data_IF_329687627384
#
_entry.id   IF_329687627384
#
_cell.length_a   1.000
_cell.length_b   1.000
_cell.length_c   1.000
_cell.angle_alpha   90.00
_cell.angle_beta   90.00
_cell.angle_gamma   90.00
#
_symmetry.space_group_name_H-M   'P 1'
#
loop_
_entity.id
_entity.type
_entity.pdbx_description
1 polymer ?
#
# COMPACT_ATOMS: atom_id res chain seq x y z
N UNK A 1 2.96 6.25 8.30
CA UNK A 1 2.51 5.23 7.86
C UNK A 1 2.74 4.04 8.25
N UNK A 2 1.30 3.08 8.64
CA UNK A 2 1.63 2.02 9.69
C UNK A 2 1.68 0.74 8.35
N UNK A 3 2.50 0.14 8.26
CA UNK A 3 2.30 -1.28 7.45
C UNK A 3 1.37 -2.20 8.49
N UNK A 4 0.52 -2.84 8.03
CA UNK A 4 -0.53 -4.07 8.75
C UNK A 4 -0.91 -5.26 8.39
N UNK A 5 -1.07 -5.90 8.66
CA UNK A 5 -1.46 -7.37 7.89
C UNK A 5 -2.31 -7.44 7.32
N UNK A 6 -2.27 -8.22 6.18
CA UNK A 6 -3.61 -7.45 4.93
C UNK A 6 -4.48 -9.07 5.11
N UNK A 7 -4.61 -9.88 6.07
CA UNK A 7 -5.44 -10.51 6.68
C UNK A 7 -5.30 -11.25 7.85
N UNK A 8 -5.45 -10.96 8.93
CA UNK A 8 -5.13 -11.31 10.08
C UNK A 8 -6.04 -12.77 10.21
N UNK A 9 -5.42 -14.22 10.21
CA UNK A 9 -5.89 -15.59 10.62
C UNK A 9 -5.95 -16.28 9.48
N UNK A 10 -5.34 -15.69 8.02
CA UNK A 10 -5.42 -16.48 6.61
C UNK A 10 -3.85 -15.67 6.66
N UNK A 11 -2.92 -16.81 6.03
CA UNK A 11 -1.54 -16.56 5.86
C UNK A 11 -0.32 -16.47 7.01
N UNK A 12 0.65 -16.86 7.12
CA UNK A 12 1.56 -16.61 8.12
C UNK A 12 2.33 -15.18 7.75
N UNK A 13 2.47 -14.42 8.48
CA UNK A 13 2.81 -13.57 8.41
C UNK A 13 4.43 -13.20 7.84
N UNK A 14 4.32 -12.54 6.84
CA UNK A 14 5.86 -12.21 6.08
C UNK A 14 6.73 -11.66 6.89
N UNK A 15 7.70 -12.43 7.11
CA UNK A 15 9.45 -11.47 7.80
C UNK A 15 9.57 -10.64 7.32
N UNK A 16 10.30 -9.82 8.22
CA UNK A 16 10.70 -8.46 7.89
C UNK A 16 11.81 -8.44 6.32
N UNK A 17 12.67 -9.79 6.23
CA UNK A 17 12.94 -10.36 5.12
C UNK A 17 12.28 -10.41 3.92
N UNK A 18 11.41 -11.36 4.20
CA UNK A 18 10.33 -11.68 2.96
C UNK A 18 10.06 -10.28 2.40
N UNK A 19 9.17 -9.00 3.57
CA UNK A 19 8.84 -8.33 3.15
C UNK A 19 9.76 -7.04 2.39
N UNK A 20 11.47 -7.01 2.69
CA UNK A 20 12.21 -6.36 1.92
C UNK A 20 13.24 -7.10 0.67
N UNK A 21 12.42 -8.13 0.42
CA UNK A 21 12.53 -9.30 -0.81
C UNK A 21 11.52 -8.62 -1.93
N UNK A 22 10.22 -9.04 -1.48
CA UNK A 22 8.62 -8.69 -1.99
C UNK A 22 8.74 -7.19 -2.61
N UNK A 23 9.28 -6.11 -1.63
CA UNK A 23 8.66 -4.84 -2.14
C UNK A 23 9.48 -4.54 -3.36
N UNK A 24 11.03 -4.35 -3.36
CA UNK A 24 11.71 -3.64 -4.56
C UNK A 24 11.40 -4.97 -5.45
N UNK A 25 10.93 -6.14 -5.91
CA UNK A 25 10.75 -7.19 -6.47
C UNK A 25 9.25 -7.04 -7.47
N UNK A 26 8.73 -6.90 -7.14
CA UNK A 26 6.82 -6.96 -6.77
C UNK A 26 6.52 -5.79 -8.62
N UNK A 27 6.08 -6.45 -9.38
CA UNK A 27 5.77 -5.62 -10.32
C UNK A 27 4.52 -5.51 -10.36
N UNK A 28 3.78 -5.09 -9.54
CA UNK A 28 2.56 -4.89 -9.10
C UNK A 28 2.47 -3.36 -8.21
N UNK A 29 1.11 -2.87 -8.88
CA UNK A 29 1.04 -1.65 -8.69
C UNK A 29 0.18 -1.46 -6.72
N UNK A 30 0.76 -0.68 -6.52
CA UNK A 30 0.20 -0.27 -5.14
C UNK A 30 -1.52 0.08 -5.54
N UNK A 31 -2.29 -0.12 -4.84
CA UNK A 31 -3.71 0.08 -4.83
C UNK A 31 -3.87 1.03 -3.58
N UNK A 32 -3.41 2.26 -4.25
CA UNK A 32 -3.92 3.63 -3.19
C UNK A 32 -5.19 4.03 -3.11
N UNK A 33 -5.73 3.86 -1.86
CA UNK A 33 -7.52 4.85 -1.44
C UNK A 33 -7.11 5.64 -0.98
N UNK A 34 -7.85 6.82 -1.41
CA UNK A 34 -8.21 8.18 -0.66
C UNK A 34 -9.50 8.47 -0.49
N UNK A 35 -10.32 9.26 0.92
CA UNK A 35 -10.90 9.33 0.94
C UNK A 35 -11.54 10.70 -0.23
N UNK A 36 -12.86 10.64 -0.70
CA UNK A 36 -13.01 11.94 -1.48
C UNK A 36 -13.74 12.50 -0.53
N UNK A 37 -14.38 14.11 -0.83
CA UNK A 37 -14.98 15.24 -0.44
C UNK A 37 -16.19 14.65 0.24
N UNK A 38 -17.02 14.41 -0.15
CA UNK A 38 -18.59 13.66 0.24
C UNK A 38 -18.02 12.54 1.03
N UNK A 39 -17.35 11.57 1.25
CA UNK A 39 -16.87 10.59 2.04
C UNK A 39 -16.55 9.50 1.14
N UNK A 40 -16.83 9.45 0.02
CA UNK A 40 -16.59 8.43 -0.77
C UNK A 40 -15.10 7.96 -0.77
N UNK A 41 -14.88 6.84 -1.01
CA UNK A 41 -13.81 6.09 -1.49
C UNK A 41 -13.03 6.77 -2.85
N UNK A 42 -11.63 6.78 -3.02
CA UNK A 42 -11.20 6.90 -4.71
C UNK A 42 -10.23 5.77 -4.41
N UNK A 43 -9.93 5.15 -5.19
CA UNK A 43 -9.23 4.10 -5.59
C UNK A 43 -8.33 3.98 -6.46
N UNK A 44 -7.03 4.26 -6.34
CA UNK A 44 -6.66 4.00 -8.06
C UNK A 44 -5.32 3.33 -7.39
N UNK A 45 -4.71 2.86 -8.87
CA UNK A 45 -3.32 1.78 -8.88
C UNK A 45 -1.75 3.08 -9.09
N UNK A 46 -1.40 3.05 -8.37
CA UNK A 46 -0.14 3.85 -8.67
C UNK A 46 1.07 3.02 -8.55
N UNK A 47 2.44 3.32 -9.38
CA UNK A 47 3.67 2.74 -8.65
C UNK A 47 4.13 3.95 -7.70
N UNK A 48 4.74 2.74 -7.16
CA UNK A 48 5.82 2.86 -5.67
C UNK A 48 6.97 2.25 -5.28
N UNK A 49 8.17 3.43 -5.53
CA UNK A 49 9.35 2.92 -4.48
C UNK A 49 9.09 2.50 -3.10
N UNK A 50 9.98 1.46 -3.10
CA UNK A 50 9.93 1.11 -1.32
C UNK A 50 11.64 1.70 -1.23
N UNK A 51 11.77 1.98 0.28
CA UNK A 51 12.85 2.09 0.81
C UNK A 51 13.23 1.23 1.88
N UNK A 52 14.21 -0.03 1.88
CA UNK A 52 14.34 -1.01 2.90
C UNK A 52 14.61 -0.45 4.03
N UNK A 53 15.38 0.80 4.22
CA UNK A 53 16.18 1.00 5.60
C UNK A 53 15.14 0.73 6.74
N UNK A 54 14.19 1.95 5.81
CA UNK A 54 12.98 2.55 7.65
C UNK A 54 11.65 1.64 7.00
N UNK A 55 11.53 0.65 6.12
CA UNK A 55 10.20 0.47 5.52
C UNK A 55 9.58 1.24 5.02
N UNK A 56 9.86 1.90 4.13
CA UNK A 56 9.22 3.15 3.33
C UNK A 56 8.53 2.96 2.35
N UNK A 57 7.33 3.23 1.99
CA UNK A 57 6.43 3.42 0.67
C UNK A 57 6.48 5.00 0.31
N UNK A 58 7.20 5.44 -1.04
CA UNK A 58 6.57 6.73 -1.45
C UNK A 58 5.55 6.63 -2.32
N UNK A 59 5.11 7.56 -2.53
CA UNK A 59 3.21 7.65 -3.97
C UNK A 59 3.64 8.79 -4.33
N UNK A 60 4.17 9.33 -6.01
CA UNK A 60 3.66 10.54 -6.19
C UNK A 60 2.34 11.14 -5.95
N UNK A 61 1.99 12.18 -5.66
CA UNK A 61 1.20 13.04 -5.30
C UNK A 61 0.72 14.05 -5.93
N UNK A 62 0.05 14.76 -7.16
CA UNK A 62 0.37 15.43 -8.39
C UNK A 62 -0.60 15.64 -8.84
N UNK A 63 -1.73 14.66 -8.20
CA UNK A 63 -3.67 14.92 -8.38
C UNK A 63 -4.53 15.07 -7.37
N UNK A 64 -5.30 14.46 -7.49
CA UNK A 64 -7.14 14.35 -6.85
C UNK A 64 -6.60 13.92 -5.40
N UNK A 65 -5.99 13.04 -5.67
CA UNK A 65 -5.17 12.16 -4.16
C UNK A 65 -4.48 13.33 -3.37
N UNK A 66 -3.69 13.95 -3.45
CA UNK A 66 -3.22 14.96 -2.71
C UNK A 66 -3.79 15.58 -2.23
N UNK A 67 -5.31 16.52 -3.41
CA UNK A 67 -6.45 17.26 -2.75
C UNK A 67 -6.96 16.69 -1.46
N UNK A 68 -7.09 15.29 -2.14
CA UNK A 68 -7.98 14.01 -1.23
C UNK A 68 -7.16 14.26 0.36
N UNK A 69 -5.82 13.83 0.16
CA UNK A 69 -4.88 13.37 1.32
C UNK A 69 -4.26 14.96 2.38
N UNK A 70 -4.71 16.01 1.60
CA UNK A 70 -5.00 17.36 2.41
C UNK A 70 -6.09 17.31 3.25
N UNK A 71 -7.15 17.01 2.53
CA UNK A 71 -8.69 17.50 3.59
C UNK A 71 -8.39 16.28 4.67
N UNK A 72 -8.19 15.51 4.27
CA UNK A 72 -8.33 13.92 5.02
C UNK A 72 -7.05 13.18 5.17
N UNK A 73 -6.40 12.86 5.98
CA UNK A 73 -5.09 12.15 6.07
C UNK A 73 -5.34 10.77 6.01
N UNK A 74 -6.54 10.37 6.12
CA UNK A 74 -6.70 9.08 5.86
C UNK A 74 -6.47 8.08 4.68
N UNK A 75 -5.32 7.70 4.58
CA UNK A 75 -4.82 6.82 3.48
C UNK A 75 -4.64 5.30 3.62
N UNK A 76 -5.06 4.38 2.76
CA UNK A 76 -5.26 3.21 2.98
C UNK A 76 -4.49 2.56 1.44
N UNK A 77 -3.50 1.46 1.80
CA UNK A 77 -3.13 0.45 0.51
C UNK A 77 -2.58 -0.63 0.44
N UNK A 78 -2.94 -1.29 -0.59
CA UNK A 78 -2.31 -3.22 -0.67
C UNK A 78 -1.73 -3.07 -2.04
N UNK A 79 -0.49 -3.81 -1.71
CA UNK A 79 0.18 -4.18 -2.71
C UNK A 79 0.28 -5.39 -1.91
N UNK A 80 -0.39 -6.61 -3.37
CA UNK A 80 -0.55 -8.07 -3.48
C UNK A 80 0.19 -8.60 -4.63
N UNK A 81 0.74 -9.81 -4.94
CA UNK A 81 0.54 -10.73 -6.26
C UNK A 81 -0.47 -11.17 -6.69
N UNK A 82 -0.37 -11.99 -7.44
CA UNK A 82 -1.69 -12.89 -8.00
C UNK A 82 -1.41 -14.37 -7.66
N UNK A 83 0.16 -14.61 -7.72
CA UNK A 83 0.29 -16.24 -7.83
C UNK A 83 0.11 -16.58 -6.11
N UNK A 84 -0.04 -17.72 -6.37
CA UNK A 84 -0.53 -18.74 -4.59
C UNK A 84 0.58 -19.26 -4.57
N UNK A 85 1.00 -19.56 -3.37
CA UNK A 85 0.30 -18.89 -2.32
C UNK A 85 0.78 -17.05 -2.20
N UNK A 86 -0.74 -16.39 -2.08
CA UNK A 86 -0.64 -15.15 -1.76
C UNK A 86 0.21 -14.46 -0.92
N UNK A 87 1.52 -13.49 -1.23
CA UNK A 87 1.68 -12.98 -0.69
C UNK A 87 1.70 -11.42 -0.96
N UNK A 88 1.47 -10.36 0.29
CA UNK A 88 1.10 -9.11 0.16
C UNK A 88 0.91 -8.21 1.15
N UNK A 89 1.22 -6.98 1.07
CA UNK A 89 1.06 -6.03 2.76
C UNK A 89 -0.08 -4.96 2.41
N UNK A 90 -0.76 -4.84 3.22
CA UNK A 90 -1.63 -3.17 3.23
C UNK A 90 -1.04 -2.25 4.13
N UNK A 91 -1.50 -1.02 4.54
CA UNK A 91 -1.67 -0.17 5.63
C UNK A 91 -2.28 0.96 5.54
N UNK A 92 -2.47 1.50 6.41
CA UNK A 92 -3.06 2.47 7.00
C UNK A 92 -1.76 3.59 7.32
#
# INVERSE_FOLDING_TARGET
>A
MKIIHATPGMGAPMSEEELKNFLPTSKQNCRLATVEKDGDPNVHPVWYPYEPLHNKIYINNDSRKAMNIRRRDAVYFCIDDEAMPVKGVKGK
#
